data_IF_381765801597
#
_entry.id   IF_381765801597
#
_cell.length_a   1.000
_cell.length_b   1.000
_cell.length_c   1.000
_cell.angle_alpha   90.00
_cell.angle_beta   90.00
_cell.angle_gamma   90.00
#
_symmetry.space_group_name_H-M   'P 1'
#
loop_
_entity.id
_entity.type
_entity.pdbx_description
1 polymer ?
#
# COMPACT_ATOMS: atom_id res chain seq x y z
N UNK A 1 15.35 11.16 32.94
CA UNK A 1 15.67 10.45 31.37
C UNK A 1 14.11 10.39 31.04
N UNK A 2 14.37 11.51 29.64
CA UNK A 2 12.75 11.67 29.09
C UNK A 2 12.94 10.90 27.48
N UNK A 3 12.32 9.78 27.91
CA UNK A 3 12.18 9.23 26.52
C UNK A 3 10.16 9.15 26.13
N UNK A 4 9.54 9.76 26.29
CA UNK A 4 8.00 10.08 25.87
C UNK A 4 8.18 10.60 24.64
N UNK A 5 7.62 9.76 23.42
CA UNK A 5 6.54 9.93 22.62
C UNK A 5 6.13 9.04 21.56
N UNK A 6 4.81 8.51 21.60
CA UNK A 6 4.38 7.32 20.56
C UNK A 6 4.57 8.00 19.20
N UNK A 7 5.37 8.33 18.45
CA UNK A 7 4.91 9.13 17.21
C UNK A 7 4.89 7.58 16.05
N UNK A 8 3.76 7.09 15.52
CA UNK A 8 2.17 7.84 15.57
C UNK A 8 0.76 6.86 15.81
N UNK A 9 0.06 7.64 15.99
CA UNK A 9 -1.58 6.91 16.25
C UNK A 9 -1.64 6.69 14.60
N UNK A 10 -2.19 5.39 14.62
CA UNK A 10 -2.48 5.28 13.28
C UNK A 10 -3.70 5.90 12.45
N UNK A 11 -3.13 6.92 11.59
CA UNK A 11 -3.34 8.17 11.03
C UNK A 11 -4.78 7.51 10.83
N UNK A 12 -5.86 8.35 11.75
CA UNK A 12 -7.36 8.46 11.38
C UNK A 12 -8.02 8.36 10.11
N UNK A 13 -7.81 7.87 9.46
CA UNK A 13 -7.96 8.20 7.55
C UNK A 13 -6.68 7.44 6.62
N UNK A 14 -5.82 7.32 7.06
CA UNK A 14 -4.83 6.47 6.17
C UNK A 14 -5.01 5.31 5.36
N UNK A 15 -5.87 5.45 4.56
CA UNK A 15 -6.34 3.67 3.85
C UNK A 15 -4.94 2.77 3.94
N UNK A 16 -4.91 2.19 4.85
CA UNK A 16 -3.52 0.88 3.78
C UNK A 16 -4.05 -0.23 3.66
N UNK A 17 -3.99 -0.48 2.44
CA UNK A 17 -4.86 -1.55 1.69
C UNK A 17 -3.84 -3.04 1.70
N UNK A 18 -4.49 -3.63 2.20
CA UNK A 18 -3.59 -4.99 2.86
C UNK A 18 -4.12 -6.15 1.15
N UNK A 19 -2.73 -6.52 0.81
CA UNK A 19 -2.86 -7.13 -0.68
C UNK A 19 -2.73 -8.38 -0.39
N UNK A 20 -2.91 -9.34 -0.61
CA UNK A 20 -2.47 -11.01 -0.40
C UNK A 20 -1.28 -11.49 -1.45
N UNK A 21 0.15 -11.05 -1.20
CA UNK A 21 1.06 -11.48 -2.43
C UNK A 21 2.22 -11.73 -1.65
N UNK A 22 2.59 -12.75 -2.48
CA UNK A 22 4.07 -13.41 -1.75
C UNK A 22 5.17 -12.45 -1.89
N UNK A 23 6.32 -11.80 -0.64
CA UNK A 23 6.77 -11.08 -0.61
C UNK A 23 7.86 -10.72 -1.98
N UNK A 24 8.33 -11.54 -2.60
CA UNK A 24 9.65 -11.47 -3.20
C UNK A 24 8.70 -10.81 -5.07
N UNK A 25 7.36 -11.32 -5.31
CA UNK A 25 7.11 -11.12 -6.66
C UNK A 25 6.39 -9.38 -6.34
N UNK A 26 5.92 -8.77 -4.91
CA UNK A 26 5.48 -7.28 -4.52
C UNK A 26 6.69 -6.43 -4.44
N UNK A 27 8.10 -6.56 -4.16
CA UNK A 27 9.26 -5.91 -4.22
C UNK A 27 9.72 -5.98 -5.59
N UNK A 28 9.69 -6.87 -6.34
CA UNK A 28 10.08 -6.95 -7.78
C UNK A 28 9.31 -5.97 -9.04
N UNK A 29 8.09 -5.59 -8.37
CA UNK A 29 6.97 -4.94 -9.03
C UNK A 29 6.96 -3.68 -8.59
N UNK A 30 7.32 -3.58 -6.91
CA UNK A 30 7.76 -2.28 -6.04
C UNK A 30 8.71 -1.18 -7.08
N UNK A 31 9.12 -1.85 -7.21
CA UNK A 31 10.40 -1.01 -7.95
C UNK A 31 10.36 -0.55 -9.47
N UNK A 32 9.14 -1.05 -9.89
CA UNK A 32 8.60 -1.23 -11.58
C UNK A 32 7.31 -0.50 -11.04
N UNK A 33 7.29 0.98 -11.99
CA UNK A 33 5.81 1.59 -12.25
C UNK A 33 4.25 0.75 -13.02
N UNK A 34 5.12 0.32 -14.30
CA UNK A 34 4.29 -0.37 -15.21
C UNK A 34 3.44 -1.50 -14.14
N UNK A 35 4.56 -2.56 -14.06
CA UNK A 35 3.97 -3.99 -13.86
C UNK A 35 3.27 -3.40 -12.18
N UNK A 36 3.68 -2.46 -11.51
CA UNK A 36 3.13 -2.47 -10.16
C UNK A 36 1.20 -2.03 -10.90
N UNK A 37 1.55 -1.55 -11.79
CA UNK A 37 -0.54 -0.90 -11.74
C UNK A 37 -0.76 -2.00 -12.93
N UNK A 38 -0.58 -3.13 -13.70
CA UNK A 38 -0.96 -4.11 -14.11
C UNK A 38 -1.38 -4.88 -13.13
N UNK A 39 -0.56 -5.54 -11.81
CA UNK A 39 -0.59 -5.95 -11.06
C UNK A 39 -1.65 -5.57 -9.90
N UNK A 40 -1.64 -4.50 -9.78
CA UNK A 40 -2.65 -3.47 -8.51
C UNK A 40 -3.91 -4.03 -9.77
N UNK A 41 -4.51 -3.26 -10.90
CA UNK A 41 -5.44 -4.09 -11.48
C UNK A 41 -5.74 -5.10 -11.44
N UNK A 42 -5.46 -6.27 -11.83
CA UNK A 42 -5.82 -7.68 -11.77
C UNK A 42 -5.96 -7.83 -9.85
N UNK A 43 -4.92 -7.31 -9.04
CA UNK A 43 -6.01 -7.85 -7.40
C UNK A 43 -7.05 -7.14 -7.50
N UNK A 44 -7.37 -5.64 -7.66
CA UNK A 44 -8.69 -4.64 -7.60
C UNK A 44 -9.37 -6.14 -8.74
N UNK A 45 -9.69 -6.30 -9.57
CA UNK A 45 -10.46 -7.14 -10.44
C UNK A 45 -10.41 -9.08 -9.22
N UNK A 46 -9.50 -9.16 -8.59
CA UNK A 46 -9.84 -10.50 -8.20
C UNK A 46 -10.02 -10.43 -6.79
N UNK A 47 -9.98 -8.88 -6.02
CA UNK A 47 -9.93 -9.36 -4.98
C UNK A 47 -10.61 -7.94 -4.32
N UNK A 48 -11.75 -6.98 -5.16
CA UNK A 48 -12.21 -5.97 -4.96
C UNK A 48 -13.06 -5.30 -3.69
N UNK A 49 -13.10 -6.53 -2.88
CA UNK A 49 -13.19 -6.32 -0.91
C UNK A 49 -12.47 -5.89 -0.20
N UNK A 50 -10.80 -6.33 -0.68
CA UNK A 50 -9.67 -6.13 -0.02
C UNK A 50 -9.51 -4.38 -0.49
N UNK A 51 -10.01 -3.73 -1.10
CA UNK A 51 -9.69 -2.09 -2.19
C UNK A 51 -10.78 -1.30 -1.56
N UNK A 52 -10.47 -0.38 -1.23
CA UNK A 52 -11.64 0.60 -1.57
C UNK A 52 -12.21 1.04 -2.82
N UNK A 53 -13.51 1.24 -2.66
CA UNK A 53 -14.02 1.67 -3.91
C UNK A 53 -13.76 2.18 -4.98
N UNK A 54 -13.17 3.40 -4.68
CA UNK A 54 -12.42 4.35 -4.94
C UNK A 54 -11.31 4.05 -6.09
N UNK A 55 -11.00 2.69 -5.94
CA UNK A 55 -9.53 2.59 -6.67
C UNK A 55 -10.34 1.72 -7.94
N UNK A 56 -11.33 1.21 -7.83
CA UNK A 56 -12.67 0.54 -9.38
C UNK A 56 -12.20 2.54 -10.23
N UNK A 57 -12.21 3.89 -9.84
CA UNK A 57 -12.55 5.08 -9.99
C UNK A 57 -11.42 5.57 -10.84
N UNK A 58 -9.97 5.13 -10.42
CA UNK A 58 -8.82 4.82 -11.06
C UNK A 58 -7.89 5.30 -9.61
N UNK A 59 -6.80 5.49 -9.60
CA UNK A 59 -5.30 5.62 -8.77
C UNK A 59 -4.65 6.08 -9.17
N UNK A 60 -3.34 7.10 -8.46
CA UNK A 60 -2.23 7.51 -9.03
C UNK A 60 -1.49 6.75 -7.87
N UNK A 61 -0.45 6.46 -9.18
CA UNK A 61 0.58 6.08 -8.37
C UNK A 61 1.54 7.69 -7.70
N UNK A 62 1.59 7.63 -6.17
CA UNK A 62 2.16 8.26 -5.71
C UNK A 62 3.77 8.25 -5.16
N UNK A 63 4.06 7.70 -4.17
CA UNK A 63 5.39 7.52 -3.55
C UNK A 63 5.63 6.35 -3.53
N UNK A 64 6.84 5.86 -3.41
CA UNK A 64 7.48 4.19 -2.91
C UNK A 64 8.20 4.98 -1.71
N UNK A 65 7.11 3.89 -0.24
CA UNK A 65 7.90 4.35 0.98
C UNK A 65 8.53 2.90 1.76
N UNK A 66 9.94 2.60 1.57
CA UNK A 66 10.66 2.26 2.21
C UNK A 66 10.44 1.89 3.81
N UNK A 67 9.64 1.09 4.01
CA UNK A 67 9.87 0.91 5.49
C UNK A 67 11.29 -0.04 6.43
N UNK A 68 12.07 0.83 6.98
CA UNK A 68 13.01 0.79 7.60
C UNK A 68 12.87 -0.39 8.80
N UNK A 69 11.32 -0.34 9.46
CA UNK A 69 11.55 -1.15 10.25
C UNK A 69 10.97 -2.86 9.92
N UNK A 70 10.59 -2.78 8.32
CA UNK A 70 9.91 -4.11 7.84
C UNK A 70 11.69 -4.40 6.60
N UNK A 71 11.98 -3.50 6.27
CA UNK A 71 13.05 -3.59 5.46
C UNK A 71 11.80 -3.81 3.89
N UNK A 72 10.81 -3.48 3.94
CA UNK A 72 9.97 -3.75 2.61
C UNK A 72 9.47 -2.65 1.67
N UNK A 73 9.76 -2.75 0.64
CA UNK A 73 9.48 -1.50 -0.06
C UNK A 73 8.21 -1.20 -0.85
N UNK A 74 7.45 -0.25 0.03
CA UNK A 74 5.88 -0.02 0.01
C UNK A 74 5.74 1.36 -1.01
N UNK A 75 4.29 0.90 -1.51
CA UNK A 75 3.77 1.88 -2.58
C UNK A 75 3.24 2.68 -1.89
N UNK A 76 3.02 3.76 -2.04
CA UNK A 76 1.31 4.91 -1.71
C UNK A 76 0.84 5.55 -3.41
N UNK A 77 -0.45 5.27 -3.16
CA UNK A 77 -1.22 5.39 -4.22
C UNK A 77 -2.18 6.07 -3.74
N UNK A 78 -2.72 7.51 -4.59
CA UNK A 78 -3.52 8.62 -4.12
C UNK A 78 -4.99 8.27 -4.99
N UNK A 79 -6.15 8.10 -4.57
CA UNK A 79 -7.60 7.72 -5.10
C UNK A 79 -7.85 8.61 -5.41
N UNK A 80 -8.97 8.62 -6.21
CA UNK A 80 -9.72 9.94 -7.21
C UNK A 80 -9.98 10.66 -5.58
N UNK A 81 -10.71 10.32 -4.78
CA UNK A 81 -11.43 11.07 -3.75
C UNK A 81 -10.40 12.20 -3.09
N UNK A 82 -9.12 11.90 -3.64
CA UNK A 82 -8.07 12.83 -2.54
C UNK A 82 -7.48 12.49 -2.05
N UNK A 83 -7.45 10.90 -1.46
CA UNK A 83 -7.14 10.11 -0.36
C UNK A 83 -5.96 9.89 -0.81
N UNK A 84 -4.82 9.61 0.00
CA UNK A 84 -3.59 8.93 -0.14
C UNK A 84 -4.08 7.68 0.86
N UNK A 85 -3.59 6.42 -0.10
CA UNK A 85 -3.33 4.90 0.51
C UNK A 85 -2.34 4.32 0.76
N UNK A 86 -1.71 3.64 1.27
CA UNK A 86 -0.33 2.89 1.63
C UNK A 86 -0.30 1.76 1.16
N UNK A 87 -0.44 1.14 0.13
CA UNK A 87 -0.16 -0.63 -0.45
C UNK A 87 0.54 -1.12 0.46
N UNK A 88 0.05 -1.92 1.35
CA UNK A 88 0.63 -3.03 2.17
C UNK A 88 0.93 -4.48 1.93
N UNK A 89 1.46 -5.26 1.77
CA UNK A 89 1.35 -6.82 1.42
C UNK A 89 0.82 -7.40 2.83
N UNK A 90 0.45 -8.13 2.51
CA UNK A 90 -0.51 -8.82 4.35
C UNK A 90 0.14 -9.98 5.10
N UNK A 91 1.36 -10.41 4.64
CA UNK A 91 2.13 -11.13 5.26
C UNK A 91 2.76 -10.31 6.08
N UNK A 92 2.89 -9.04 6.57
CA UNK A 92 3.30 -8.76 7.02
C UNK A 92 2.36 -8.24 8.70
N UNK A 93 1.54 -9.35 8.78
CA UNK A 93 0.90 -9.65 9.62
C UNK A 93 1.67 -10.59 10.75
N UNK A 94 1.98 -10.12 11.72
CA UNK A 94 2.40 -11.54 12.57
C UNK A 94 1.22 -12.20 13.26
#
# INVERSE_FOLDING_TARGET
MPAADPTSPPLRGQKAICIPRAPQKYEQIAGDAERFREYLGQQIEAHPELFPSEIRRGYRMKDTYTSRKAGWRLRRIDLRDGQSSLVRPSFLMP
#
